data_IF_220295751456
#
_entry.id   IF_220295751456
#
_cell.length_a   1.000
_cell.length_b   1.000
_cell.length_c   1.000
_cell.angle_alpha   90.00
_cell.angle_beta   90.00
_cell.angle_gamma   90.00
#
_symmetry.space_group_name_H-M   'P 1'
#
loop_
_entity.id
_entity.type
_entity.pdbx_description
1 polymer ?
#
# COMPACT_ATOMS: atom_id res chain seq x y z
N UNK A 1 7.94 32.49 -36.82
CA UNK A 1 8.84 31.91 -36.35
C UNK A 1 9.21 32.04 -35.00
N UNK A 2 8.72 30.63 -34.38
CA UNK A 2 8.49 30.47 -33.11
C UNK A 2 10.21 30.60 -32.53
N UNK A 3 10.37 31.75 -31.02
CA UNK A 3 11.27 32.41 -30.48
C UNK A 3 12.74 31.20 -30.65
N UNK A 4 13.23 32.02 -31.62
CA UNK A 4 14.77 31.25 -31.04
C UNK A 4 15.61 31.76 -30.19
N UNK A 5 15.16 32.15 -28.58
CA UNK A 5 15.81 32.31 -27.81
C UNK A 5 16.91 31.50 -27.08
N UNK A 6 17.83 31.72 -27.16
CA UNK A 6 19.22 30.76 -26.62
C UNK A 6 18.49 30.15 -25.38
N UNK A 7 19.00 29.32 -24.88
CA UNK A 7 18.86 28.68 -23.52
C UNK A 7 19.83 29.38 -22.41
N UNK A 8 20.80 29.86 -22.68
CA UNK A 8 21.68 30.94 -22.30
C UNK A 8 21.08 32.44 -22.18
N UNK A 9 19.97 32.74 -22.14
CA UNK A 9 19.32 34.32 -22.53
C UNK A 9 18.01 33.94 -21.90
N UNK A 10 17.99 34.79 -20.74
CA UNK A 10 17.09 35.36 -19.74
C UNK A 10 15.73 35.39 -20.69
N UNK A 11 14.75 34.94 -20.36
CA UNK A 11 13.66 35.23 -21.12
C UNK A 11 12.79 36.83 -20.67
N UNK A 12 12.90 37.90 -21.65
CA UNK A 12 12.66 39.16 -21.34
C UNK A 12 10.85 39.37 -20.88
N UNK A 13 11.28 39.69 -19.36
CA UNK A 13 9.52 40.21 -18.72
C UNK A 13 9.49 38.92 -18.08
N UNK A 14 9.93 37.80 -17.27
CA UNK A 14 9.76 36.68 -16.20
C UNK A 14 11.06 37.10 -15.00
N UNK A 15 9.89 37.01 -13.91
CA UNK A 15 10.40 37.43 -12.75
C UNK A 15 11.51 36.63 -11.83
N UNK A 16 12.70 36.83 -11.45
CA UNK A 16 13.40 36.37 -10.46
C UNK A 16 12.73 35.96 -9.52
N UNK A 17 12.64 34.60 -9.68
CA UNK A 17 11.65 33.80 -8.43
C UNK A 17 12.51 34.01 -7.12
N UNK A 18 12.09 35.30 -6.42
CA UNK A 18 12.26 35.42 -4.86
C UNK A 18 12.50 33.73 -4.43
N UNK A 19 13.67 33.62 -4.28
CA UNK A 19 13.99 32.32 -3.99
C UNK A 19 13.72 32.78 -2.05
N UNK A 20 12.35 32.37 -1.64
CA UNK A 20 11.82 32.23 -0.25
C UNK A 20 13.40 31.80 1.04
N UNK A 21 13.84 33.13 1.18
CA UNK A 21 14.92 33.36 2.02
C UNK A 21 14.56 32.19 3.38
N UNK A 22 14.74 30.89 3.98
CA UNK A 22 14.88 30.67 4.86
C UNK A 22 13.37 30.25 5.52
N UNK A 23 12.07 29.59 4.62
CA UNK A 23 10.90 29.72 5.34
C UNK A 23 11.43 28.90 6.78
N UNK A 24 11.11 29.18 7.54
CA UNK A 24 12.05 28.48 8.99
C UNK A 24 11.27 26.72 9.48
N UNK A 25 12.32 26.26 8.68
CA UNK A 25 12.26 24.87 7.99
C UNK A 25 12.60 24.63 9.64
N UNK A 26 12.38 23.66 10.59
CA UNK A 26 12.59 22.99 11.80
C UNK A 26 12.60 21.44 10.87
N UNK A 27 14.30 20.82 10.91
CA UNK A 27 14.14 19.72 10.87
C UNK A 27 13.15 18.99 11.41
N UNK A 28 12.93 17.54 11.32
CA UNK A 28 11.90 16.67 11.86
C UNK A 28 11.22 16.96 12.56
N UNK A 29 9.88 17.77 12.70
CA UNK A 29 8.81 18.35 12.89
C UNK A 29 7.58 18.12 12.59
N UNK A 30 7.67 16.46 12.65
CA UNK A 30 6.37 16.02 12.65
C UNK A 30 5.23 16.29 13.32
N UNK A 31 4.52 16.41 12.47
CA UNK A 31 3.41 16.21 13.48
C UNK A 31 2.02 15.10 13.62
N UNK A 32 1.28 14.98 14.35
CA UNK A 32 0.83 13.70 14.65
C UNK A 32 -0.51 13.72 15.28
N UNK A 33 -1.25 13.11 14.85
CA UNK A 33 -3.38 13.47 14.78
C UNK A 33 -3.84 12.10 14.56
N UNK A 34 -4.34 11.67 15.79
CA UNK A 34 -5.67 10.17 15.75
C UNK A 34 -7.03 10.80 15.35
N UNK A 35 -7.12 10.64 14.72
CA UNK A 35 -8.37 10.76 13.99
C UNK A 35 -9.83 9.85 14.90
N UNK A 36 -11.42 10.26 15.30
CA UNK A 36 -12.46 9.76 15.78
C UNK A 36 -12.49 8.24 15.30
N UNK A 37 -12.64 8.28 13.62
CA UNK A 37 -11.93 6.77 13.16
C UNK A 37 -10.87 6.38 13.39
N UNK A 38 -10.54 6.37 14.16
CA UNK A 38 -9.20 5.84 14.92
C UNK A 38 -7.78 5.45 13.72
N UNK A 39 -8.47 6.65 12.55
CA UNK A 39 -6.89 6.48 11.31
C UNK A 39 -6.00 7.64 12.18
N UNK A 40 -4.56 6.91 12.22
CA UNK A 40 -3.36 8.03 12.21
C UNK A 40 -3.04 8.64 11.73
N UNK A 41 -2.98 10.18 11.36
CA UNK A 41 -2.40 10.84 10.55
C UNK A 41 -0.74 11.19 10.59
N UNK A 42 -0.21 11.45 10.09
CA UNK A 42 1.36 11.87 10.55
C UNK A 42 1.89 12.59 9.24
N UNK A 43 2.00 13.72 10.08
CA UNK A 43 2.96 14.70 8.18
C UNK A 43 4.10 15.19 8.47
N UNK A 44 5.18 15.60 7.88
CA UNK A 44 6.52 16.29 8.04
C UNK A 44 6.31 17.27 6.76
N UNK A 45 6.32 18.38 7.33
CA UNK A 45 6.22 19.82 5.99
C UNK A 45 7.58 19.78 5.64
N UNK A 46 7.46 19.83 4.27
CA UNK A 46 9.07 19.86 3.46
C UNK A 46 8.40 21.26 2.20
N UNK A 47 9.39 21.99 1.62
CA UNK A 47 9.27 23.24 1.08
C UNK A 47 9.48 22.55 -0.29
N UNK A 48 8.40 22.83 -1.44
CA UNK A 48 8.43 22.27 -2.83
C UNK A 48 7.26 22.44 -2.93
N UNK A 49 6.70 22.06 -4.08
CA UNK A 49 5.75 21.94 -5.20
C UNK A 49 5.40 20.26 -5.14
N UNK A 50 5.90 19.68 -4.92
CA UNK A 50 5.69 17.96 -4.82
C UNK A 50 5.08 17.60 -3.62
N UNK A 51 4.36 16.50 -2.88
CA UNK A 51 4.19 15.82 -1.61
C UNK A 51 4.76 14.55 -2.00
N UNK A 52 4.83 13.90 -0.77
CA UNK A 52 4.34 12.40 -1.16
C UNK A 52 3.58 11.57 -0.26
N UNK A 53 2.47 10.87 -0.30
CA UNK A 53 1.58 10.44 0.91
C UNK A 53 1.62 9.35 0.67
N UNK A 54 1.51 8.09 1.61
CA UNK A 54 1.22 6.95 1.90
C UNK A 54 0.39 6.46 3.10
N UNK A 55 0.14 5.59 2.60
CA UNK A 55 -0.78 4.99 3.85
C UNK A 55 -0.52 3.45 3.57
N UNK A 56 0.38 3.64 4.99
CA UNK A 56 0.30 1.86 5.50
C UNK A 56 -0.60 1.52 6.32
N UNK A 57 -0.77 0.22 6.28
CA UNK A 57 -2.02 -1.09 6.90
C UNK A 57 -1.23 -1.53 7.64
N UNK A 58 -1.56 -2.03 8.92
CA UNK A 58 -1.06 -3.45 9.63
C UNK A 58 -1.67 -4.93 8.84
N UNK A 59 -1.02 -5.14 7.96
CA UNK A 59 -1.60 -6.23 6.83
C UNK A 59 -0.80 -6.62 5.84
N UNK A 60 -0.61 -8.01 5.65
CA UNK A 60 0.34 -8.82 4.87
C UNK A 60 -0.07 -10.27 5.10
N UNK A 61 0.89 -11.06 4.62
CA UNK A 61 0.88 -12.36 4.74
C UNK A 61 0.58 -12.83 5.65
N UNK A 62 1.34 -12.56 6.91
CA UNK A 62 1.33 -13.07 8.09
C UNK A 62 0.08 -13.15 8.50
N UNK A 63 -1.35 -12.34 8.16
CA UNK A 63 -2.69 -12.39 8.57
C UNK A 63 -3.20 -13.24 7.76
N UNK A 64 -2.66 -14.02 6.68
CA UNK A 64 -3.87 -15.18 6.13
C UNK A 64 -3.95 -16.01 7.19
N UNK A 65 -3.89 -16.31 8.21
CA UNK A 65 -4.45 -17.38 8.57
C UNK A 65 -6.05 -17.15 8.69
N UNK A 66 -6.59 -18.74 8.07
CA UNK A 66 -8.02 -18.70 7.62
C UNK A 66 -8.55 -18.68 6.23
N UNK A 67 -7.50 -17.69 5.88
CA UNK A 67 -7.58 -17.52 4.81
C UNK A 67 -6.66 -18.00 3.36
N UNK A 68 -7.09 -18.24 2.14
CA UNK A 68 -6.16 -19.08 1.25
C UNK A 68 -4.82 -18.07 1.25
N UNK A 69 -3.56 -19.21 1.31
CA UNK A 69 -2.35 -18.15 1.47
C UNK A 69 -2.29 -17.78 0.15
N UNK A 70 -1.81 -16.61 0.02
CA UNK A 70 -1.21 -15.67 -0.96
C UNK A 70 -2.41 -14.32 -1.25
N UNK A 71 -3.42 -14.59 -0.68
CA UNK A 71 -4.76 -13.74 -0.20
C UNK A 71 -4.15 -12.01 -0.62
N UNK A 72 -3.39 -11.18 0.67
CA UNK A 72 -2.18 -10.07 0.27
C UNK A 72 -1.97 -10.22 -1.01
N UNK A 73 -1.36 -10.90 -1.90
CA UNK A 73 -0.26 -10.74 -2.31
C UNK A 73 -1.14 -10.49 -3.89
N UNK A 74 -2.74 -11.42 -4.11
CA UNK A 74 -3.92 -10.85 -5.26
C UNK A 74 -4.27 -9.50 -4.92
N UNK A 75 -4.83 -9.11 -3.77
CA UNK A 75 -4.58 -7.86 -3.52
C UNK A 75 -4.29 -7.24 -3.62
N UNK A 76 -2.60 -7.23 -3.52
CA UNK A 76 -1.80 -6.28 -4.11
C UNK A 76 -1.91 -5.75 -5.72
N UNK A 77 -1.98 -7.09 -6.29
CA UNK A 77 -2.01 -7.20 -7.83
C UNK A 77 -3.40 -6.21 -8.10
N UNK A 78 -4.58 -6.59 -7.23
CA UNK A 78 -5.74 -5.88 -7.45
C UNK A 78 -5.61 -4.26 -7.37
N UNK A 79 -4.66 -3.71 -6.37
CA UNK A 79 -4.62 -2.11 -6.18
C UNK A 79 -4.77 -1.36 -7.44
N UNK A 80 -5.26 -0.08 -7.58
CA UNK A 80 -5.34 0.70 -8.30
C UNK A 80 -6.50 -0.26 -9.46
N UNK A 81 -7.00 -1.38 -9.19
CA UNK A 81 -7.72 -1.87 -10.28
C UNK A 81 -9.38 -0.55 -10.04
N UNK A 82 -10.68 -1.31 -11.16
CA UNK A 82 -11.85 -0.67 -10.84
C UNK A 82 -12.50 -0.37 -9.22
N UNK A 83 -12.93 1.03 -9.30
CA UNK A 83 -13.89 1.05 -7.81
C UNK A 83 -15.32 1.82 -8.15
N UNK A 84 -15.67 2.58 -7.31
CA UNK A 84 -17.12 2.96 -7.11
C UNK A 84 -16.38 4.17 -7.99
N UNK A 85 -15.62 5.29 -8.05
CA UNK A 85 -15.48 6.18 -8.15
C UNK A 85 -15.13 6.05 -9.57
N UNK A 86 -14.16 4.87 -10.02
CA UNK A 86 -13.03 5.30 -11.34
C UNK A 86 -13.58 3.69 -11.64
N UNK A 87 -13.91 3.57 -13.15
CA UNK A 87 -14.66 2.95 -13.49
C UNK A 87 -13.81 1.65 -13.91
N UNK A 88 -12.09 2.21 -14.78
CA UNK A 88 -10.92 1.48 -14.92
C UNK A 88 -10.05 1.77 -14.11
N UNK A 89 -8.29 0.94 -14.53
CA UNK A 89 -7.41 1.75 -14.28
C UNK A 89 -6.94 3.07 -14.91
N UNK A 90 -7.20 2.97 -16.47
CA UNK A 90 -7.10 3.71 -17.15
C UNK A 90 -7.60 5.00 -16.66
N UNK A 91 -8.32 5.51 -16.39
CA UNK A 91 -9.17 6.90 -15.69
C UNK A 91 -8.55 6.88 -14.23
N UNK A 92 -8.20 5.98 -13.75
CA UNK A 92 -7.12 6.61 -12.54
C UNK A 92 -5.82 7.34 -13.09
N UNK A 93 -5.07 6.53 -13.71
CA UNK A 93 -4.06 7.14 -14.19
C UNK A 93 -4.29 8.24 -15.24
N UNK A 94 -4.67 8.52 -15.56
CA UNK A 94 -5.51 10.03 -16.66
C UNK A 94 -5.25 10.89 -15.42
N UNK A 95 -6.30 10.44 -13.97
CA UNK A 95 -5.87 11.83 -12.97
C UNK A 95 -4.94 11.78 -12.17
N UNK A 96 -3.96 10.49 -12.03
CA UNK A 96 -2.55 10.61 -11.78
C UNK A 96 -1.65 11.96 -12.90
N UNK A 97 -1.94 11.33 -14.12
CA UNK A 97 -0.97 11.89 -15.13
C UNK A 97 -1.17 13.80 -14.82
N UNK A 98 -3.06 13.86 -14.61
CA UNK A 98 -3.06 15.55 -14.78
C UNK A 98 -2.65 15.94 -13.63
N UNK A 99 -2.41 15.46 -12.42
CA UNK A 99 -1.54 15.66 -11.21
C UNK A 99 0.14 15.50 -11.09
N UNK A 100 0.80 15.38 -12.45
CA UNK A 100 2.33 14.94 -12.09
C UNK A 100 2.29 13.71 -11.19
N UNK A 101 1.65 13.01 -10.77
CA UNK A 101 1.48 12.18 -10.23
C UNK A 101 2.53 10.39 -10.34
N UNK A 102 2.83 9.72 -9.72
CA UNK A 102 3.14 8.50 -9.57
C UNK A 102 2.41 7.42 -8.24
N UNK A 103 2.23 6.47 -8.68
CA UNK A 103 1.43 5.50 -7.59
C UNK A 103 1.86 4.11 -7.79
N UNK A 104 2.36 3.73 -6.06
CA UNK A 104 2.64 2.26 -6.16
C UNK A 104 2.04 1.89 -4.70
N UNK A 105 2.06 0.33 -5.09
CA UNK A 105 1.05 -0.48 -3.83
C UNK A 105 2.14 -1.62 -3.56
N UNK A 106 2.32 -2.04 -2.49
CA UNK A 106 3.18 -2.81 -2.20
C UNK A 106 2.67 -3.72 -0.96
N UNK A 107 2.79 -5.05 -0.72
CA UNK A 107 2.67 -5.52 0.53
C UNK A 107 4.04 -6.27 1.01
N UNK A 108 3.97 -6.48 2.38
CA UNK A 108 5.07 -7.50 2.97
C UNK A 108 4.33 -8.35 4.14
N UNK A 109 5.39 -8.66 4.97
CA UNK A 109 4.99 -9.88 5.85
C UNK A 109 3.92 -9.33 6.65
N UNK A 110 3.41 -8.03 7.08
CA UNK A 110 3.09 -7.35 8.59
C UNK A 110 2.59 -5.73 8.03
N UNK A 111 2.73 -5.39 6.80
CA UNK A 111 2.61 -3.90 5.98
C UNK A 111 2.37 -4.14 4.40
N UNK A 112 1.09 -2.98 5.09
CA UNK A 112 0.68 -2.84 3.17
C UNK A 112 0.98 -1.20 2.98
N UNK A 113 1.27 -1.16 1.62
CA UNK A 113 1.54 0.16 1.35
C UNK A 113 1.02 0.60 0.20
N UNK A 114 -0.01 1.86 0.35
CA UNK A 114 -0.38 2.84 -0.94
C UNK A 114 0.28 4.19 -1.15
N UNK A 115 1.16 4.47 -1.90
CA UNK A 115 1.90 5.51 -1.80
C UNK A 115 1.78 6.44 -3.30
N UNK A 116 1.72 7.33 -2.82
CA UNK A 116 1.72 8.49 -3.97
C UNK A 116 2.85 9.18 -3.87
N UNK A 117 3.20 9.59 -4.53
CA UNK A 117 3.64 11.00 -5.18
C UNK A 117 3.36 11.88 -6.06
N UNK A 118 2.88 13.47 -5.91
CA UNK A 118 2.33 14.52 -6.90
C UNK A 118 2.14 15.91 -6.38
N UNK A 119 1.67 16.94 -7.35
CA UNK A 119 1.75 18.25 -7.20
C UNK A 119 1.03 18.37 -5.82
N UNK A 120 1.52 19.28 -4.56
CA UNK A 120 0.93 19.65 -3.94
C UNK A 120 -0.94 20.14 -3.98
N UNK A 121 -1.01 20.50 -4.95
CA UNK A 121 -2.55 21.04 -5.76
C UNK A 121 -3.41 19.70 -5.78
N UNK A 122 -2.74 18.38 -6.03
CA UNK A 122 -3.32 16.82 -6.41
C UNK A 122 -3.39 16.15 -5.30
N UNK A 123 -3.12 16.88 -3.76
CA UNK A 123 -3.29 16.10 -2.35
C UNK A 123 -4.66 15.13 -2.67
N UNK A 124 -5.78 15.94 -2.46
CA UNK A 124 -7.10 15.66 -2.59
C UNK A 124 -7.31 14.35 -3.66
N UNK A 125 -6.72 14.42 -5.58
CA UNK A 125 -7.46 13.89 -5.79
C UNK A 125 -6.84 12.34 -5.55
N UNK A 126 -5.75 12.68 -5.34
CA UNK A 126 -4.44 11.34 -5.02
C UNK A 126 -5.60 10.59 -3.48
N UNK A 127 -5.67 11.47 -2.72
CA UNK A 127 -6.18 10.72 -1.59
C UNK A 127 -7.16 10.25 -1.95
N UNK A 128 -8.22 10.69 -2.43
CA UNK A 128 -9.61 9.97 -3.26
C UNK A 128 -9.39 8.75 -4.40
N UNK A 129 -7.90 8.94 -4.54
CA UNK A 129 -7.57 7.46 -5.52
C UNK A 129 -7.69 6.06 -5.11
N UNK A 130 -6.29 6.73 -3.78
CA UNK A 130 -5.93 5.61 -2.65
C UNK A 130 -6.91 5.17 -1.59
N UNK A 131 -7.97 6.09 -1.30
CA UNK A 131 -8.87 5.85 -0.53
C UNK A 131 -9.85 4.63 -1.00
N UNK A 132 -10.16 5.08 -2.37
CA UNK A 132 -11.20 4.18 -3.00
C UNK A 132 -10.68 2.79 -3.73
N UNK A 133 -9.07 3.04 -3.68
CA UNK A 133 -7.77 2.02 -4.32
C UNK A 133 -8.51 0.62 -2.92
N UNK A 134 -8.28 1.42 -1.48
CA UNK A 134 -8.25 0.36 0.08
C UNK A 134 -9.87 -0.12 0.41
N UNK A 135 -10.79 1.27 0.07
CA UNK A 135 -12.07 0.64 0.90
C UNK A 135 -13.03 0.70 -0.35
N UNK A 136 -12.90 1.06 -1.65
CA UNK A 136 -14.31 1.01 -2.91
C UNK A 136 -13.72 0.61 -4.34
N UNK A 137 -12.42 -0.74 -4.14
CA UNK A 137 -12.71 -1.62 -4.95
C UNK A 137 -13.65 -2.48 -5.51
N UNK A 138 -13.67 -2.61 -6.95
CA UNK A 138 -15.07 -3.66 -7.06
C UNK A 138 -14.67 -5.02 -7.25
N UNK A 139 -13.05 -5.44 -7.47
CA UNK A 139 -12.65 -6.47 -8.03
C UNK A 139 -13.39 -7.06 -8.64
N UNK A 140 -13.68 -6.85 -9.82
CA UNK A 140 -14.15 -8.00 -10.37
C UNK A 140 -13.82 -9.02 -10.83
N UNK A 141 -14.25 -10.22 -11.50
CA UNK A 141 -14.08 -11.14 -11.55
C UNK A 141 -13.08 -11.48 -12.49
N UNK A 142 -12.92 -10.44 -13.74
CA UNK A 142 -12.42 -10.57 -14.62
C UNK A 142 -10.40 -9.89 -14.45
N UNK A 143 -10.82 -8.63 -13.67
CA UNK A 143 -9.59 -7.96 -12.61
C UNK A 143 -9.11 -9.39 -11.97
N UNK A 144 -9.81 -10.14 -10.98
CA UNK A 144 -9.02 -11.19 -10.67
C UNK A 144 -8.37 -12.24 -11.62
N UNK A 145 -8.83 -12.45 -12.63
CA UNK A 145 -8.30 -13.45 -13.42
C UNK A 145 -6.83 -12.88 -13.81
N UNK A 146 -7.16 -11.53 -14.52
CA UNK A 146 -5.70 -10.78 -14.67
C UNK A 146 -4.88 -10.92 -13.35
N UNK A 147 -5.07 -10.90 -12.22
CA UNK A 147 -4.46 -10.61 -11.26
C UNK A 147 -3.69 -11.97 -10.58
N UNK A 148 -4.88 -12.97 -10.97
CA UNK A 148 -4.16 -14.05 -11.09
C UNK A 148 -3.01 -14.38 -12.22
N UNK A 149 -2.86 -14.25 -13.68
CA UNK A 149 -2.19 -14.29 -14.69
C UNK A 149 -0.82 -13.36 -14.50
N UNK A 150 -0.59 -12.53 -13.92
CA UNK A 150 0.40 -11.71 -13.19
C UNK A 150 1.14 -12.17 -12.21
N UNK A 151 0.33 -12.85 -11.37
CA UNK A 151 0.92 -13.59 -10.24
C UNK A 151 1.67 -14.86 -10.79
N UNK A 152 0.94 -15.69 -11.86
CA UNK A 152 1.67 -16.69 -12.51
C UNK A 152 3.21 -16.51 -13.15
N UNK A 153 3.05 -15.45 -13.92
CA UNK A 153 4.16 -14.70 -14.92
C UNK A 153 4.94 -14.56 -13.75
N UNK A 154 4.45 -13.93 -12.64
CA UNK A 154 5.90 -13.53 -11.53
C UNK A 154 6.62 -14.81 -11.10
N UNK A 155 5.58 -15.62 -10.70
CA UNK A 155 6.27 -17.08 -10.07
C UNK A 155 7.16 -17.82 -11.11
N UNK A 156 6.72 -17.66 -12.56
CA UNK A 156 7.63 -18.46 -13.33
C UNK A 156 8.47 -17.33 -13.77
N UNK A 157 8.74 -15.97 -13.86
CA UNK A 157 9.88 -15.11 -14.22
C UNK A 157 11.22 -15.04 -12.37
N UNK A 158 10.24 -15.06 -11.57
CA UNK A 158 11.23 -14.09 -10.49
C UNK A 158 11.86 -15.51 -10.03
N UNK A 159 12.04 -16.86 -10.11
CA UNK A 159 13.30 -17.51 -10.01
C UNK A 159 13.99 -17.73 -11.23
N UNK A 160 14.40 -16.91 -11.90
CA UNK A 160 15.51 -16.58 -13.48
C UNK A 160 15.94 -16.07 -13.52
N UNK A 161 15.77 -14.76 -12.64
CA UNK A 161 16.53 -12.98 -12.52
C UNK A 161 17.33 -12.86 -11.07
N UNK A 162 18.34 -12.74 -11.21
CA UNK A 162 19.14 -12.78 -10.17
C UNK A 162 18.85 -11.66 -9.05
N UNK A 163 18.05 -10.50 -9.49
CA UNK A 163 17.97 -9.67 -8.71
C UNK A 163 16.75 -10.17 -8.07
N UNK A 164 15.93 -11.52 -7.98
CA UNK A 164 15.17 -11.72 -7.20
C UNK A 164 15.46 -12.83 -6.59
N UNK A 165 16.74 -13.22 -6.28
CA UNK A 165 17.64 -14.12 -5.39
C UNK A 165 17.31 -14.02 -3.91
N UNK A 166 17.49 -12.76 -3.61
CA UNK A 166 17.65 -12.24 -2.16
C UNK A 166 16.26 -12.11 -1.20
N UNK A 167 15.18 -11.63 -2.63
CA UNK A 167 13.89 -11.24 -1.98
C UNK A 167 13.38 -13.54 -1.50
N UNK A 168 13.74 -14.19 -2.52
CA UNK A 168 13.13 -15.47 -2.35
C UNK A 168 13.92 -16.35 -0.91
N UNK A 169 15.11 -15.72 -0.93
CA UNK A 169 15.72 -16.70 -0.20
C UNK A 169 14.97 -15.88 1.04
N UNK A 170 14.71 -14.64 1.30
CA UNK A 170 14.35 -14.08 3.05
C UNK A 170 13.15 -15.08 3.00
N UNK A 171 12.28 -14.98 2.13
CA UNK A 171 10.79 -15.51 1.96
C UNK A 171 11.38 -17.08 2.87
N UNK A 172 11.83 -17.77 1.38
CA UNK A 172 12.18 -19.09 2.07
C UNK A 172 12.63 -19.55 3.55
N UNK A 173 14.01 -18.76 3.67
CA UNK A 173 14.21 -18.68 5.35
C UNK A 173 12.90 -18.02 6.15
N UNK A 174 12.31 -17.46 5.95
CA UNK A 174 10.86 -17.53 7.00
C UNK A 174 10.05 -18.51 6.80
N UNK A 175 9.66 -19.34 5.70
CA UNK A 175 8.87 -20.32 5.47
C UNK A 175 9.92 -21.88 7.11
N UNK A 176 11.51 -21.59 6.60
CA UNK A 176 11.62 -22.45 7.00
C UNK A 176 11.51 -21.99 8.89
N UNK A 177 11.87 -21.00 9.21
CA UNK A 177 12.32 -20.54 10.82
C UNK A 177 10.63 -20.60 10.98
N UNK A 178 9.56 -19.98 10.86
CA UNK A 178 8.35 -19.82 11.40
C UNK A 178 7.22 -21.13 10.93
N UNK A 179 7.78 -22.09 9.71
CA UNK A 179 6.76 -22.93 8.97
C UNK A 179 5.18 -22.58 8.88
N UNK A 180 3.98 -23.08 9.43
CA UNK A 180 3.08 -22.97 8.88
C UNK A 180 1.69 -21.96 9.95
N UNK A 181 3.11 -20.99 10.27
CA UNK A 181 2.65 -19.90 11.38
C UNK A 181 3.00 -18.63 10.69
N UNK A 182 1.96 -17.52 11.49
CA UNK A 182 2.38 -16.33 10.49
C UNK A 182 3.14 -15.42 10.33
N UNK A 183 4.70 -15.43 10.12
CA UNK A 183 5.97 -14.83 9.46
C UNK A 183 6.39 -16.01 8.72
N UNK A 184 5.94 -17.40 8.83
CA UNK A 184 6.17 -18.24 7.91
C UNK A 184 5.23 -18.34 6.43
N UNK A 185 4.16 -17.75 6.72
CA UNK A 185 3.52 -17.56 5.39
C UNK A 185 4.17 -16.89 4.16
N UNK A 186 4.43 -17.53 3.39
CA UNK A 186 5.16 -17.00 1.96
C UNK A 186 4.48 -15.92 1.48
N UNK A 187 5.00 -14.63 1.01
CA UNK A 187 4.78 -13.17 0.64
C UNK A 187 4.15 -13.59 -0.86
N UNK A 188 4.80 -14.67 -1.58
CA UNK A 188 4.59 -15.29 -2.90
C UNK A 188 3.20 -16.70 -3.07
N UNK A 189 2.58 -16.48 -3.80
CA UNK A 189 1.00 -17.47 -3.74
C UNK A 189 1.44 -18.81 -4.57
N UNK A 190 1.84 -19.99 -4.01
CA UNK A 190 1.65 -21.32 -4.72
C UNK A 190 1.06 -21.40 -5.99
N UNK A 191 1.00 -21.91 -7.03
CA UNK A 191 -0.35 -22.13 -7.99
C UNK A 191 -1.46 -22.87 -7.51
N UNK A 192 -0.78 -23.85 -6.53
CA UNK A 192 -2.36 -24.64 -6.16
C UNK A 192 -3.09 -23.57 -5.05
N UNK A 193 -2.59 -22.65 -4.04
CA UNK A 193 -3.38 -21.79 -3.47
C UNK A 193 -4.36 -20.64 -4.50
N UNK A 194 -3.12 -20.03 -5.50
CA UNK A 194 -3.67 -18.91 -6.32
C UNK A 194 -5.28 -19.41 -6.91
N UNK A 195 -5.32 -20.76 -7.38
CA UNK A 195 -6.71 -21.21 -8.09
C UNK A 195 -7.87 -21.16 -7.02
N UNK A 196 -7.10 -21.12 -5.47
CA UNK A 196 -8.39 -21.42 -4.09
C UNK A 196 -9.06 -19.91 -4.10
N UNK A 197 -8.41 -18.82 -4.51
CA UNK A 197 -8.53 -17.94 -4.24
C UNK A 197 -9.57 -17.15 -4.75
N UNK A 198 -11.19 -16.34 -3.96
CA UNK A 198 -12.19 -16.04 -4.59
C UNK A 198 -12.10 -14.59 -4.25
N UNK A 199 -13.08 -13.89 -5.25
CA UNK A 199 -13.44 -13.10 -5.13
C UNK A 199 -13.92 -12.42 -3.35
N UNK A 200 -14.76 -13.86 -2.95
CA UNK A 200 -15.42 -13.49 -1.56
C UNK A 200 -13.91 -13.26 -0.47
N UNK A 201 -12.73 -14.40 -0.80
CA UNK A 201 -11.92 -14.47 -0.14
C UNK A 201 -10.94 -12.82 0.40
N UNK A 202 -10.60 -11.87 -0.96
CA UNK A 202 -10.28 -10.87 -1.15
C UNK A 202 -11.04 -9.98 -0.27
N UNK A 203 -12.14 -9.93 -0.92
CA UNK A 203 -13.28 -8.77 -0.26
C UNK A 203 -13.20 -8.94 1.68
N UNK A 204 -13.04 -9.98 2.09
CA UNK A 204 -13.38 -10.24 3.43
C UNK A 204 -12.09 -10.14 3.81
N UNK A 205 -11.02 -10.56 2.97
CA UNK A 205 -9.28 -10.22 3.99
C UNK A 205 -9.52 -8.61 3.93
N UNK A 206 -9.73 -7.63 2.72
CA UNK A 206 -9.83 -6.19 3.13
C UNK A 206 -11.31 -6.30 4.15
N UNK A 207 -11.68 -6.67 4.22
CA UNK A 207 -13.11 -6.31 5.18
C UNK A 207 -12.48 -6.04 6.65
N UNK A 208 -11.45 -7.23 7.08
CA UNK A 208 -10.50 -7.69 8.39
C UNK A 208 -9.35 -6.65 8.81
N UNK A 209 -8.68 -6.57 7.58
CA UNK A 209 -7.39 -6.20 7.72
C UNK A 209 -7.11 -4.63 7.10
N UNK A 210 -8.36 -3.84 6.43
CA UNK A 210 -7.87 -3.09 6.00
C UNK A 210 -9.09 -1.75 6.90
N UNK A 211 -9.17 -2.20 8.14
CA UNK A 211 -10.11 -0.92 9.18
C UNK A 211 -9.43 -0.09 9.57
N UNK A 212 -9.93 0.79 10.27
CA UNK A 212 -9.39 1.94 10.37
C UNK A 212 -8.29 2.42 11.33
N UNK A 213 -8.32 1.43 12.51
CA UNK A 213 -7.56 1.44 13.66
C UNK A 213 -5.93 1.07 13.00
N UNK A 214 -6.22 -0.01 12.15
CA UNK A 214 -4.77 -0.48 10.98
C UNK A 214 -4.15 0.37 10.30
N UNK A 215 -4.77 1.64 10.03
CA UNK A 215 -4.28 2.79 8.99
C UNK A 215 -3.44 3.56 9.47
N UNK A 216 -2.49 3.49 9.15
CA UNK A 216 -1.86 5.04 9.49
C UNK A 216 -1.58 6.09 7.79
N UNK A 217 -1.57 7.11 7.36
CA UNK A 217 -1.74 8.09 6.36
C UNK A 217 -0.44 8.88 7.15
N UNK A 218 0.45 8.84 6.26
CA UNK A 218 1.90 9.17 6.27
C UNK A 218 2.01 10.80 5.32
N UNK A 219 2.55 11.83 5.39
CA UNK A 219 2.81 12.60 4.14
C UNK A 219 4.19 13.40 4.45
N UNK A 220 4.55 13.73 3.14
CA UNK A 220 5.81 14.51 3.28
C UNK A 220 5.36 15.69 2.18
N UNK A 221 6.07 16.92 2.63
CA UNK A 221 5.63 18.01 1.51
C UNK A 221 4.61 18.39 1.62
N UNK A 222 3.86 18.33 2.53
CA UNK A 222 2.19 18.42 2.64
C UNK A 222 2.00 19.23 3.91
N UNK A 223 0.68 20.16 3.98
CA UNK A 223 0.49 20.83 5.59
C UNK A 223 -0.12 19.53 6.46
N UNK A 224 -0.34 19.54 7.24
CA UNK A 224 -0.62 18.94 8.15
C UNK A 224 -2.36 18.97 8.34
N UNK A 225 -2.90 20.09 8.24
CA UNK A 225 -4.51 20.21 8.20
C UNK A 225 -5.01 20.03 7.45
N UNK A 226 -4.26 20.18 5.86
CA UNK A 226 -5.00 19.48 4.67
C UNK A 226 -4.44 18.33 4.40
N UNK A 227 -3.79 17.35 4.88
CA UNK A 227 -3.62 16.07 5.00
C UNK A 227 -4.75 15.40 5.56
N UNK A 228 -5.11 15.97 7.07
CA UNK A 228 -6.06 15.77 8.09
C UNK A 228 -7.06 15.79 7.51
N UNK A 229 -7.74 16.82 7.08
CA UNK A 229 -8.82 17.40 6.08
C UNK A 229 -8.69 16.32 4.88
N UNK A 230 -8.14 15.91 3.79
CA UNK A 230 -8.21 15.23 3.05
C UNK A 230 -8.58 13.68 3.28
N UNK A 231 -8.20 13.20 4.55
CA UNK A 231 -8.34 11.74 5.36
C UNK A 231 -9.64 11.75 5.37
N UNK A 232 -10.06 12.61 7.03
CA UNK A 232 -11.18 12.58 6.72
C UNK A 232 -12.51 12.85 5.85
N UNK A 233 -11.71 13.75 4.73
CA UNK A 233 -13.01 13.53 3.69
C UNK A 233 -13.12 12.02 2.59
N UNK A 234 -11.93 11.56 2.76
CA UNK A 234 -11.70 10.15 1.74
C UNK A 234 -12.39 9.30 2.55
N UNK A 235 -11.36 9.00 3.94
CA UNK A 235 -11.81 7.78 4.87
C UNK A 235 -12.94 7.88 5.60
N UNK A 236 -13.90 8.14 4.70
CA UNK A 236 -15.49 8.58 5.90
C UNK A 236 -16.07 7.04 6.25
N UNK A 237 -16.21 6.73 7.25
CA UNK A 237 -17.00 5.93 8.14
C UNK A 237 -18.17 5.27 7.13
N UNK A 238 -18.66 3.97 6.93
CA UNK A 238 -19.93 3.63 6.37
C UNK A 238 -20.23 3.89 4.84
N UNK A 239 -18.54 3.97 4.42
CA UNK A 239 -19.02 4.33 2.49
C UNK A 239 -17.57 3.23 2.45
N UNK A 240 -17.50 2.21 2.64
CA UNK A 240 -16.55 1.01 2.15
C UNK A 240 -17.38 -0.12 1.48
N UNK A 241 -16.98 -0.63 0.69
CA UNK A 241 -18.18 -1.67 -0.44
C UNK A 241 -18.28 -2.76 0.37
N UNK A 242 -17.80 -2.85 1.15
CA UNK A 242 -17.84 -4.25 2.35
C UNK A 242 -19.14 -3.72 3.40
N UNK A 243 -18.88 -2.25 3.89
CA UNK A 243 -20.57 -1.92 4.60
C UNK A 243 -21.48 -2.10 3.83
N UNK A 244 -21.21 -1.69 2.55
CA UNK A 244 -22.75 -1.45 1.88
C UNK A 244 -23.03 -2.53 1.09
N UNK A 245 -22.35 -3.75 0.99
CA UNK A 245 -22.82 -4.79 0.25
C UNK A 245 -22.30 -5.79 1.08
N UNK A 246 -22.56 -6.30 2.08
CA UNK A 246 -21.94 -7.09 3.06
C UNK A 246 -22.10 -8.91 2.12
N UNK A 247 -23.09 -9.12 0.91
CA UNK A 247 -22.82 -10.26 0.50
C UNK A 247 -21.68 -10.51 -0.54
N UNK A 248 -20.55 -9.64 -0.54
CA UNK A 248 -19.76 -9.75 -1.51
C UNK A 248 -18.75 -10.52 -0.45
N UNK A 249 -19.06 -10.50 1.19
CA UNK A 249 -18.11 -11.47 1.95
C UNK A 249 -18.40 -13.05 1.99
N UNK A 250 -17.39 -13.66 3.21
CA UNK A 250 -17.90 -15.12 2.80
C UNK A 250 -18.86 -14.89 3.85
N UNK A 251 -19.98 -16.40 4.17
CA UNK A 251 -20.84 -16.48 4.41
C UNK A 251 -20.06 -16.70 6.22
N UNK A 252 -19.40 -17.14 6.53
CA UNK A 252 -18.87 -17.04 7.69
C UNK A 252 -17.42 -16.46 7.40
N UNK A 253 -17.00 -15.75 8.00
CA UNK A 253 -15.47 -14.47 8.26
C UNK A 253 -14.45 -15.76 9.01
N UNK A 254 -13.62 -15.81 8.97
CA UNK A 254 -11.96 -16.01 9.41
C UNK A 254 -12.39 -15.32 10.86
N UNK A 255 -11.69 -16.08 12.02
CA UNK A 255 -11.71 -15.05 13.08
C UNK A 255 -10.00 -14.55 12.70
N UNK A 256 -9.94 -13.25 13.16
CA UNK A 256 -8.83 -12.28 13.14
C UNK A 256 -7.88 -12.87 13.52
N UNK A 257 -6.79 -12.89 12.91
CA UNK A 257 -5.22 -13.31 13.42
C UNK A 257 -4.58 -12.73 14.20
N UNK A 258 -4.55 -13.26 15.89
CA UNK A 258 -4.09 -12.02 17.00
C UNK A 258 -2.80 -12.70 17.34
N UNK A 259 -2.42 -13.95 16.38
CA UNK A 259 -0.74 -14.89 16.54
C UNK A 259 0.35 -14.43 17.20
N UNK A 260 1.13 -14.38 18.13
CA UNK A 260 2.37 -14.41 17.57
C UNK A 260 3.41 -15.12 17.11
N UNK A 261 4.14 -14.57 16.41
CA UNK A 261 4.55 -15.10 15.92
C UNK A 261 5.99 -16.46 16.28
N UNK A 262 6.00 -17.30 16.04
CA UNK A 262 6.38 -18.60 17.09
C UNK A 262 7.60 -19.18 16.18
N UNK A 263 8.72 -18.71 16.38
CA UNK A 263 9.66 -19.57 15.96
C UNK A 263 9.95 -20.84 15.92
N UNK A 264 9.70 -21.94 14.85
CA UNK A 264 9.82 -23.15 15.18
C UNK A 264 11.09 -24.12 14.13
N UNK A 265 12.11 -23.20 13.97
CA UNK A 265 13.31 -23.92 12.91
C UNK A 265 14.61 -24.07 13.96
N UNK A 266 14.65 -25.02 13.29
CA UNK A 266 16.38 -25.54 14.14
C UNK A 266 15.94 -26.57 15.58
N UNK A 267 17.12 -27.05 15.86
CA UNK A 267 17.35 -27.80 17.53
C UNK A 267 18.24 -27.36 17.53
N UNK A 268 18.54 -26.70 19.34
CA UNK A 268 19.60 -26.56 20.28
C UNK A 268 20.47 -25.27 20.02
N UNK A 269 20.57 -24.59 21.17
CA UNK A 269 21.42 -23.81 21.58
C UNK A 269 22.73 -24.41 22.24
N UNK A 270 23.61 -23.79 21.73
CA UNK A 270 25.30 -24.63 21.88
C UNK A 270 25.41 -24.47 23.40
N UNK A 271 24.98 -24.89 24.64
CA UNK A 271 25.44 -24.22 26.19
C UNK A 271 26.35 -24.34 25.84
N UNK A 272 27.19 -22.72 26.31
CA UNK A 272 28.00 -22.19 26.15
C UNK A 272 28.67 -22.97 26.92
N UNK A 273 30.18 -22.91 26.20
CA UNK A 273 31.43 -23.29 26.73
C UNK A 273 31.94 -22.67 27.98
N UNK A 274 31.84 -23.51 29.24
CA UNK A 274 32.68 -23.08 30.40
C UNK A 274 34.18 -23.78 30.44
N UNK A 275 35.03 -23.15 30.91
CA UNK A 275 36.05 -23.90 31.19
C UNK A 275 37.45 -24.09 29.79
N UNK A 276 37.82 -23.01 29.71
CA UNK A 276 39.70 -23.15 29.90
C UNK A 276 39.71 -21.51 30.51
#
# INVERSE_FOLDING_TARGET
SITRIPLCTPLEGEFAVKSQSEAGYVPFDSKLTTLKSKIRVASEPHYGDYCTIGVAIESGCRYESGYPLGTSHIVEKLAFGSTSRHSSRDEIYAVLQDNGGLIDCQSTRDTFIYAASCHVTGLDAVMEIIANAIWRAKNTNDELEEARMIVQYENDDMPKKIESTEPLLTDWLHMAAFRDNTLGFSKFTSENALSKITKKHVNSYISQYHAPERIVVAGVGVDHDDLVAAVERHFKPGTAMWEKNPEILLPKLPQIDNSVAQYTGGEVRVSSFSSL
#
